data_IF_467154741776
#
_entry.id   IF_467154741776
#
_cell.length_a   1.000
_cell.length_b   1.000
_cell.length_c   1.000
_cell.angle_alpha   90.00
_cell.angle_beta   90.00
_cell.angle_gamma   90.00
#
_symmetry.space_group_name_H-M   'P 1'
#
loop_
_entity.id
_entity.type
_entity.pdbx_description
1 polymer ?
#
# COMPACT_ATOMS: atom_id res chain seq x y z
N UNK A 1 -24.90 -3.06 51.85
CA UNK A 1 -24.73 -4.80 52.51
C UNK A 1 -26.25 -5.46 52.83
N UNK A 2 -26.22 -6.29 52.08
CA UNK A 2 -27.21 -7.58 51.96
C UNK A 2 -26.69 -8.94 51.95
N UNK A 3 -26.75 -9.78 52.79
CA UNK A 3 -26.25 -10.58 52.92
C UNK A 3 -27.33 -11.88 52.77
N UNK A 4 -27.58 -12.53 51.45
CA UNK A 4 -28.48 -13.70 51.93
C UNK A 4 -27.57 -15.24 51.49
N UNK A 5 -27.71 -15.72 52.00
CA UNK A 5 -27.01 -17.18 52.04
C UNK A 5 -28.42 -17.99 51.66
N UNK A 6 -27.48 -19.09 50.46
CA UNK A 6 -28.15 -20.35 50.42
C UNK A 6 -26.50 -21.72 49.86
N UNK A 7 -27.06 -22.65 51.03
CA UNK A 7 -26.32 -23.70 50.76
C UNK A 7 -27.36 -25.07 50.54
N UNK A 8 -26.78 -25.80 49.65
CA UNK A 8 -27.30 -27.30 49.14
C UNK A 8 -25.93 -28.40 48.75
N UNK A 9 -26.25 -29.06 49.59
CA UNK A 9 -25.45 -30.73 49.70
C UNK A 9 -26.10 -31.17 49.47
N UNK A 10 -25.44 -32.77 48.82
CA UNK A 10 -25.95 -34.38 48.30
C UNK A 10 -25.91 -34.27 47.33
N UNK A 11 -25.09 -35.53 47.05
CA UNK A 11 -24.11 -36.36 47.62
C UNK A 11 -23.70 -37.27 46.13
N UNK A 12 -22.43 -37.46 46.29
CA UNK A 12 -21.22 -38.73 45.28
C UNK A 12 -22.02 -39.96 44.84
N UNK A 13 -21.32 -40.98 44.61
CA UNK A 13 -20.24 -40.99 43.17
C UNK A 13 -20.42 -41.89 41.94
N UNK A 14 -19.39 -41.66 41.20
CA UNK A 14 -18.87 -43.15 40.47
C UNK A 14 -19.22 -44.48 40.08
N UNK A 15 -18.76 -45.17 39.15
CA UNK A 15 -17.65 -45.29 38.14
C UNK A 15 -17.12 -46.07 36.63
N UNK A 16 -16.13 -45.73 36.58
CA UNK A 16 -14.98 -46.22 35.16
C UNK A 16 -15.70 -47.11 34.35
N UNK A 17 -15.89 -47.87 34.03
CA UNK A 17 -15.27 -49.38 33.02
C UNK A 17 -14.20 -49.22 31.86
N UNK A 18 -12.95 -49.99 32.05
CA UNK A 18 -12.26 -50.33 30.49
C UNK A 18 -12.21 -51.91 30.28
N UNK A 19 -12.70 -51.61 28.67
CA UNK A 19 -11.91 -53.03 28.29
C UNK A 19 -11.57 -52.40 26.60
N UNK A 20 -10.68 -52.74 26.00
CA UNK A 20 -9.45 -53.80 25.82
C UNK A 20 -10.03 -54.61 24.54
N UNK A 21 -9.76 -54.60 23.78
CA UNK A 21 -9.45 -55.63 22.18
C UNK A 21 -8.24 -55.37 21.37
N UNK A 22 -7.15 -56.43 21.56
CA UNK A 22 -5.99 -56.54 21.13
C UNK A 22 -6.55 -57.41 19.68
N UNK A 23 -5.76 -57.70 18.30
CA UNK A 23 -5.21 -58.54 17.69
C UNK A 23 -4.52 -58.29 16.60
N UNK A 24 -3.75 -57.79 16.12
CA UNK A 24 -2.43 -58.75 15.27
C UNK A 24 -2.76 -58.84 13.83
N UNK A 25 -2.02 -58.36 12.92
CA UNK A 25 -1.12 -58.67 12.25
C UNK A 25 0.40 -58.23 11.27
N UNK A 26 1.16 -58.55 11.85
CA UNK A 26 2.56 -58.24 10.80
C UNK A 26 2.51 -58.68 9.34
N UNK A 27 3.14 -57.73 8.53
CA UNK A 27 4.62 -57.74 8.43
C UNK A 27 4.72 -57.19 6.71
N UNK A 28 6.05 -57.40 6.34
CA UNK A 28 6.89 -56.73 6.14
C UNK A 28 7.80 -55.64 5.68
N UNK A 29 8.92 -54.90 5.28
CA UNK A 29 8.91 -53.71 4.76
C UNK A 29 9.45 -53.88 3.48
N UNK A 30 8.96 -53.06 2.71
CA UNK A 30 9.94 -53.23 0.90
C UNK A 30 10.91 -52.18 0.80
N UNK A 31 11.66 -52.63 0.06
CA UNK A 31 13.29 -51.79 -0.24
C UNK A 31 13.48 -50.11 -0.82
N UNK A 32 14.53 -49.81 -0.72
CA UNK A 32 14.79 -49.05 -1.69
C UNK A 32 14.82 -49.00 -3.29
N UNK A 33 14.05 -48.86 -4.05
CA UNK A 33 15.14 -47.72 -5.26
C UNK A 33 14.00 -46.68 -6.02
N UNK A 34 14.37 -45.65 -7.05
CA UNK A 34 13.70 -45.20 -7.78
C UNK A 34 13.37 -44.12 -7.43
N UNK A 35 13.27 -42.56 -7.32
CA UNK A 35 12.83 -41.65 -7.87
C UNK A 35 14.20 -40.65 -8.15
N UNK A 36 15.01 -40.90 -8.88
CA UNK A 36 15.72 -39.56 -10.25
C UNK A 36 14.86 -39.25 -11.04
N UNK A 37 14.67 -38.32 -10.56
CA UNK A 37 14.40 -37.36 -12.36
C UNK A 37 13.31 -35.94 -11.74
N UNK A 38 13.82 -34.95 -11.94
CA UNK A 38 12.98 -33.42 -12.85
C UNK A 38 12.46 -32.91 -11.19
N UNK A 39 13.18 -31.64 -11.05
CA UNK A 39 13.12 -30.60 -11.30
C UNK A 39 13.58 -28.96 -11.05
N UNK A 40 14.58 -28.93 -11.92
CA UNK A 40 15.68 -28.06 -12.00
C UNK A 40 14.49 -26.73 -12.35
N UNK A 41 15.22 -25.54 -11.37
CA UNK A 41 15.12 -24.55 -11.42
C UNK A 41 15.45 -23.75 -12.45
N UNK A 42 14.75 -22.84 -13.25
CA UNK A 42 14.71 -21.83 -14.44
C UNK A 42 15.47 -20.51 -14.01
N UNK A 43 17.10 -20.81 -13.89
CA UNK A 43 17.55 -19.47 -14.03
C UNK A 43 17.67 -18.49 -15.06
N UNK A 44 17.09 -17.68 -15.24
CA UNK A 44 17.21 -16.98 -16.79
C UNK A 44 18.64 -15.66 -16.57
N UNK A 45 19.59 -16.17 -17.17
CA UNK A 45 20.65 -15.26 -17.72
C UNK A 45 21.78 -15.89 -19.13
N UNK A 46 21.58 -15.11 -19.89
CA UNK A 46 22.41 -14.89 -20.86
C UNK A 46 21.88 -16.02 -22.13
N UNK A 47 21.18 -15.21 -23.53
CA UNK A 47 21.85 -15.22 -24.79
C UNK A 47 21.92 -14.05 -25.20
N UNK A 48 23.64 -14.03 -25.64
CA UNK A 48 24.30 -12.77 -26.28
C UNK A 48 23.61 -13.75 -27.75
N UNK A 49 23.08 -12.20 -28.72
CA UNK A 49 23.34 -12.46 -30.01
C UNK A 49 23.93 -11.11 -30.74
N UNK A 50 24.97 -11.08 -31.19
CA UNK A 50 25.85 -9.83 -32.15
C UNK A 50 24.88 -9.21 -33.34
N UNK A 51 24.42 -8.30 -33.13
CA UNK A 51 24.37 -7.54 -34.47
C UNK A 51 24.59 -6.24 -34.35
N UNK A 52 25.78 -6.07 -34.83
CA UNK A 52 26.28 -4.33 -35.33
C UNK A 52 25.63 -3.78 -36.45
N UNK A 53 24.83 -2.61 -36.31
CA UNK A 53 25.45 -1.39 -37.35
C UNK A 53 25.75 -0.01 -36.68
N UNK A 54 26.64 0.47 -36.77
CA UNK A 54 27.60 1.85 -37.91
C UNK A 54 26.91 2.92 -37.15
N UNK A 55 27.48 4.13 -36.72
CA UNK A 55 27.36 5.54 -36.17
C UNK A 55 27.47 6.11 -37.50
N UNK A 56 27.20 6.99 -38.11
CA UNK A 56 27.83 8.04 -38.16
C UNK A 56 27.96 9.16 -37.37
N UNK A 57 28.89 9.83 -37.42
CA UNK A 57 29.88 11.22 -36.28
C UNK A 57 29.23 12.61 -37.22
N UNK A 58 28.75 13.62 -36.19
CA UNK A 58 28.30 14.83 -36.52
C UNK A 58 28.98 15.57 -35.55
N UNK A 59 29.92 17.16 -35.62
CA UNK A 59 30.87 17.49 -34.58
C UNK A 59 30.06 18.91 -33.79
N UNK A 60 30.86 18.83 -32.91
CA UNK A 60 30.38 19.82 -31.63
C UNK A 60 30.89 21.29 -31.85
N UNK A 61 29.82 22.38 -31.36
CA UNK A 61 30.83 23.70 -31.36
C UNK A 61 30.24 24.16 -29.97
N UNK A 62 31.46 24.91 -29.17
CA UNK A 62 31.01 25.09 -27.75
C UNK A 62 31.88 26.65 -28.02
N UNK A 63 31.75 27.91 -27.76
CA UNK A 63 32.36 28.84 -27.17
C UNK A 63 31.25 29.91 -26.37
N UNK A 64 30.97 29.54 -25.51
CA UNK A 64 31.47 30.71 -24.05
C UNK A 64 31.33 32.19 -24.20
N UNK A 65 30.53 32.60 -23.00
CA UNK A 65 30.10 33.57 -22.23
C UNK A 65 30.80 34.83 -22.43
N UNK A 66 30.22 36.42 -21.88
CA UNK A 66 30.08 37.12 -20.98
C UNK A 66 28.90 37.97 -20.85
N UNK A 67 28.38 38.47 -19.93
CA UNK A 67 28.94 39.15 -18.32
C UNK A 67 28.26 40.71 -18.90
N UNK A 68 28.02 41.13 -17.87
CA UNK A 68 27.47 42.54 -17.15
C UNK A 68 27.79 44.10 -17.95
N UNK A 69 26.48 45.13 -17.28
CA UNK A 69 26.72 46.36 -16.19
C UNK A 69 25.31 46.37 -16.64
N UNK A 70 25.37 47.18 -15.50
CA UNK A 70 24.26 48.43 -15.07
C UNK A 70 24.61 49.83 -14.93
N UNK A 71 23.63 51.20 -14.61
CA UNK A 71 22.98 52.06 -15.37
C UNK A 71 23.39 53.61 -15.54
N UNK A 72 22.61 54.04 -16.57
CA UNK A 72 22.63 55.52 -16.36
C UNK A 72 21.39 56.26 -16.46
N UNK A 73 21.07 57.30 -15.53
CA UNK A 73 20.32 58.11 -15.22
C UNK A 73 20.08 59.43 -16.44
N UNK A 74 18.89 60.10 -16.22
CA UNK A 74 18.19 61.15 -16.40
C UNK A 74 18.46 61.42 -17.51
N UNK A 75 17.26 62.61 -18.78
CA UNK A 75 16.17 63.96 -17.80
C UNK A 75 15.29 63.65 -19.64
N UNK A 76 14.24 64.68 -19.09
CA UNK A 76 13.16 65.02 -19.21
C UNK A 76 13.72 66.00 -20.71
N UNK A 77 12.38 65.65 -21.80
CA UNK A 77 11.73 66.55 -22.51
C UNK A 77 10.44 66.81 -22.86
N UNK A 78 9.25 67.08 -22.81
CA UNK A 78 7.91 67.35 -22.88
C UNK A 78 7.38 67.53 -24.33
N UNK A 79 6.04 67.10 -24.28
CA UNK A 79 5.26 67.93 -25.05
C UNK A 79 4.74 67.03 -26.14
N UNK A 80 3.76 66.86 -26.83
CA UNK A 80 2.37 66.38 -27.47
C UNK A 80 1.68 65.53 -27.80
N UNK A 81 0.52 66.37 -27.33
CA UNK A 81 -0.84 66.00 -27.26
C UNK A 81 -1.44 65.15 -28.67
N UNK A 82 -1.71 64.29 -28.95
CA UNK A 82 -2.59 63.84 -29.62
C UNK A 82 -3.06 62.30 -29.27
N UNK A 83 -4.74 62.39 -29.15
CA UNK A 83 -5.73 61.94 -28.57
C UNK A 83 -5.86 60.73 -29.75
N UNK A 84 -5.93 59.52 -29.89
CA UNK A 84 -6.13 58.57 -30.50
C UNK A 84 -6.72 57.89 -29.28
N UNK A 85 -7.85 57.41 -29.32
CA UNK A 85 -9.10 56.67 -28.60
C UNK A 85 -8.99 55.41 -28.73
N UNK A 86 -8.12 54.65 -28.25
CA UNK A 86 -7.88 53.36 -27.85
C UNK A 86 -9.32 52.65 -27.04
N UNK A 87 -10.15 51.90 -27.88
CA UNK A 87 -11.30 51.19 -27.14
C UNK A 87 -10.65 50.23 -25.84
N UNK A 88 -11.60 50.56 -25.01
CA UNK A 88 -11.41 49.76 -23.52
C UNK A 88 -11.67 48.23 -23.57
N UNK A 89 -10.21 47.93 -23.50
CA UNK A 89 -10.52 46.43 -23.49
C UNK A 89 -11.00 45.82 -22.92
N UNK A 90 -12.15 44.95 -22.92
CA UNK A 90 -13.16 44.05 -22.53
C UNK A 90 -12.59 43.55 -21.40
N UNK A 91 -13.13 43.41 -19.97
CA UNK A 91 -12.53 42.32 -18.91
C UNK A 91 -12.96 41.63 -19.73
N UNK A 92 -11.48 40.60 -19.70
CA UNK A 92 -11.01 39.30 -19.66
C UNK A 92 -12.08 38.53 -18.90
N UNK A 93 -13.57 37.42 -19.86
CA UNK A 93 -13.94 36.78 -19.21
C UNK A 93 -13.51 35.95 -19.21
N UNK A 94 -13.58 35.95 -17.38
CA UNK A 94 -13.00 34.46 -16.57
C UNK A 94 -13.57 33.24 -17.24
N UNK A 95 -12.57 32.73 -18.27
CA UNK A 95 -13.09 31.35 -18.52
C UNK A 95 -13.65 30.47 -17.40
N UNK A 96 -14.56 30.13 -17.05
CA UNK A 96 -15.09 29.07 -16.18
C UNK A 96 -13.79 27.93 -16.20
N UNK A 97 -13.26 27.89 -14.76
CA UNK A 97 -12.39 26.71 -14.54
C UNK A 97 -13.11 25.57 -15.14
N UNK A 98 -13.06 24.89 -16.06
CA UNK A 98 -13.75 23.38 -16.24
C UNK A 98 -13.89 22.81 -15.35
N UNK A 99 -15.21 22.43 -15.18
CA UNK A 99 -16.07 21.57 -14.21
C UNK A 99 -14.76 21.10 -13.96
N UNK A 100 -14.66 19.78 -12.80
CA UNK A 100 -14.00 18.88 -12.48
C UNK A 100 -13.85 17.98 -13.77
N UNK A 101 -12.90 17.69 -14.73
CA UNK A 101 -13.26 16.73 -16.02
C UNK A 101 -13.60 15.52 -15.26
N UNK A 102 -14.39 15.01 -16.01
CA UNK A 102 -14.99 13.79 -15.56
C UNK A 102 -13.85 12.25 -15.80
N UNK A 103 -12.71 12.90 -14.95
CA UNK A 103 -12.06 11.62 -14.92
C UNK A 103 -12.36 11.05 -13.67
N UNK A 104 -12.22 9.85 -13.89
CA UNK A 104 -12.49 8.35 -12.71
C UNK A 104 -11.52 8.97 -11.73
N UNK A 105 -11.67 9.03 -10.20
CA UNK A 105 -11.06 9.47 -9.10
C UNK A 105 -9.95 8.23 -9.29
N UNK A 106 -8.58 8.53 -8.53
CA UNK A 106 -7.97 7.32 -8.49
C UNK A 106 -7.60 7.06 -6.46
N UNK A 107 -7.54 6.03 -5.78
CA UNK A 107 -7.25 5.58 -5.34
C UNK A 107 -5.71 4.79 -5.44
N UNK A 108 -4.62 5.54 -4.64
CA UNK A 108 -2.90 5.53 -4.15
C UNK A 108 -2.87 4.43 -3.46
N UNK A 109 -2.19 3.63 -3.20
CA UNK A 109 -2.23 2.34 -2.64
C UNK A 109 -0.47 2.71 -2.60
N UNK A 110 0.08 3.45 -1.46
CA UNK A 110 1.62 3.30 -1.26
C UNK A 110 2.16 2.39 0.34
N UNK A 111 2.66 1.95 0.00
CA UNK A 111 3.36 0.82 1.29
C UNK A 111 4.49 0.08 0.93
N UNK A 112 4.79 -0.90 1.84
CA UNK A 112 5.86 -1.87 1.35
C UNK A 112 5.54 -2.88 0.64
N UNK A 113 6.40 -4.06 0.56
CA UNK A 113 6.06 -5.97 0.20
C UNK A 113 4.49 -5.72 0.14
N UNK A 114 3.91 -5.68 1.57
CA UNK A 114 2.58 -5.99 1.36
C UNK A 114 1.47 -5.53 0.35
N UNK A 115 1.80 -4.09 0.15
CA UNK A 115 1.01 -3.46 -0.72
C UNK A 115 1.58 -3.66 -2.23
N UNK A 116 2.98 -4.02 -2.40
CA UNK A 116 3.44 -4.43 -3.85
C UNK A 116 2.74 -5.78 -4.17
N UNK A 117 2.09 -6.64 -3.42
CA UNK A 117 1.86 -7.88 -3.62
C UNK A 117 0.32 -7.40 -3.41
N UNK A 118 -0.26 -6.73 -3.31
CA UNK A 118 -1.66 -6.58 -3.37
C UNK A 118 -2.22 -6.62 -4.35
N UNK A 119 -1.96 -6.70 -5.75
CA UNK A 119 -2.00 -7.31 -6.89
C UNK A 119 -2.47 -8.48 -7.48
N UNK A 120 -1.91 -9.59 -6.72
CA UNK A 120 -1.53 -10.81 -6.88
C UNK A 120 -2.53 -11.44 -6.84
N UNK A 121 -2.71 -12.82 -7.02
CA UNK A 121 -3.95 -13.62 -7.11
C UNK A 121 -4.88 -13.69 -5.80
N UNK A 122 -5.66 -13.07 -5.43
CA UNK A 122 -6.31 -13.26 -4.17
C UNK A 122 -5.90 -12.10 -3.09
N UNK A 123 -5.33 -10.52 -3.89
CA UNK A 123 -4.43 -9.71 -2.80
C UNK A 123 -5.69 -8.58 -2.87
N UNK A 124 -5.39 -8.03 -1.82
CA UNK A 124 -6.62 -6.83 -1.58
C UNK A 124 -6.92 -5.83 -2.73
N UNK A 125 -5.52 -5.54 -3.23
CA UNK A 125 -5.30 -4.37 -4.43
C UNK A 125 -6.04 -4.29 -5.59
N UNK A 126 -5.95 -6.11 -5.82
CA UNK A 126 -7.22 -6.55 -7.02
C UNK A 126 -8.42 -6.44 -7.00
N UNK A 127 -8.74 -6.76 -5.72
CA UNK A 127 -10.25 -6.99 -5.55
C UNK A 127 -10.60 -5.28 -5.21
N UNK A 128 -9.71 -4.34 -4.74
CA UNK A 128 -10.64 -3.00 -5.31
C UNK A 128 -10.20 -2.90 -6.07
N UNK A 129 -9.42 -3.12 -7.38
CA UNK A 129 -9.88 -3.02 -8.77
C UNK A 129 -11.19 -3.43 -9.40
N UNK A 130 -11.02 -4.58 -8.77
CA UNK A 130 -12.45 -5.59 -9.47
C UNK A 130 -13.37 -4.93 -8.74
N UNK A 131 -13.53 -4.33 -7.49
CA UNK A 131 -15.39 -3.85 -6.66
C UNK A 131 -15.39 -2.24 -7.04
N UNK A 132 -14.29 -1.59 -7.72
CA UNK A 132 -14.57 -0.17 -8.41
C UNK A 132 -14.44 -0.43 -10.17
N UNK A 133 -14.53 -1.22 -10.53
CA UNK A 133 -14.28 -1.28 -11.85
C UNK A 133 -15.17 -0.33 -12.73
N UNK A 134 -14.55 0.19 -13.26
CA UNK A 134 -15.33 1.65 -14.27
C UNK A 134 -15.97 2.78 -13.51
N UNK A 135 -14.99 2.63 -12.00
CA UNK A 135 -15.87 4.24 -11.50
C UNK A 135 -14.40 4.69 -10.37
N UNK A 136 -13.67 4.06 -10.11
CA UNK A 136 -12.38 4.02 -9.72
C UNK A 136 -11.00 3.56 -10.31
N UNK A 137 -9.82 4.32 -10.49
CA UNK A 137 -8.65 3.85 -10.83
C UNK A 137 -7.71 3.37 -9.61
N UNK A 138 -7.36 2.47 -9.31
CA UNK A 138 -6.62 1.83 -8.25
C UNK A 138 -5.15 1.71 -8.46
N UNK A 139 -4.14 2.29 -8.11
CA UNK A 139 -2.85 2.95 -8.58
C UNK A 139 -1.98 2.34 -7.33
N UNK A 140 -1.24 1.34 -7.83
CA UNK A 140 -0.08 0.65 -7.05
C UNK A 140 0.90 1.34 -6.86
N UNK A 141 1.51 1.59 -5.47
CA UNK A 141 2.60 2.10 -5.54
C UNK A 141 3.73 1.34 -3.79
N UNK A 142 3.17 0.11 -3.81
CA UNK A 142 4.03 -0.52 -3.60
C UNK A 142 5.49 -0.86 -3.32
N UNK A 143 6.63 -0.88 -2.28
CA UNK A 143 8.36 -0.73 -2.51
C UNK A 143 8.08 -1.90 -1.62
N UNK A 144 8.49 -3.24 -2.14
CA UNK A 144 9.51 -4.53 -1.02
C UNK A 144 10.76 -4.38 -0.44
N UNK A 145 10.28 -4.43 0.77
CA UNK A 145 11.64 -4.08 1.41
C UNK A 145 11.88 -2.69 2.06
N UNK A 146 10.99 -2.02 1.90
CA UNK A 146 11.15 -0.34 2.16
C UNK A 146 10.65 0.06 3.84
N UNK A 147 11.45 0.98 4.42
CA UNK A 147 10.89 1.15 5.27
C UNK A 147 10.66 2.42 5.07
N UNK A 148 9.71 3.33 6.43
CA UNK A 148 9.48 4.53 6.15
C UNK A 148 10.42 5.37 6.16
N UNK A 149 12.05 5.19 6.66
CA UNK A 149 13.13 6.23 6.12
C UNK A 149 13.44 6.27 4.79
N UNK A 150 13.17 5.44 4.10
CA UNK A 150 13.83 5.05 2.57
C UNK A 150 12.63 5.78 1.78
N UNK A 151 11.20 5.24 2.18
CA UNK A 151 10.18 5.56 1.16
C UNK A 151 9.82 7.26 1.28
N UNK A 152 9.92 7.51 2.25
CA UNK A 152 10.02 9.40 2.51
C UNK A 152 11.27 10.20 1.38
N UNK A 153 12.41 9.19 1.40
CA UNK A 153 13.57 9.64 0.06
C UNK A 153 12.85 9.77 -1.57
N UNK A 154 11.90 8.62 -1.76
CA UNK A 154 11.46 8.58 -2.92
C UNK A 154 10.53 8.48 -2.98
N UNK A 155 9.44 9.53 -1.88
CA UNK A 155 8.35 9.75 -2.49
C UNK A 155 8.12 10.70 -3.65
N UNK A 156 8.63 11.77 -3.70
CA UNK A 156 8.17 12.04 -5.30
C UNK A 156 8.54 11.67 -6.76
N UNK A 157 9.49 10.68 -6.40
CA UNK A 157 9.52 9.65 -7.61
C UNK A 157 7.97 8.35 -7.71
N UNK A 158 8.26 8.28 -6.66
CA UNK A 158 7.27 6.74 -6.12
C UNK A 158 5.71 7.45 -6.77
N UNK A 159 5.37 9.00 -6.09
CA UNK A 159 4.38 9.86 -6.76
C UNK A 159 4.26 9.96 -8.18
N UNK A 160 4.77 9.53 -9.31
CA UNK A 160 5.12 10.20 -10.62
C UNK A 160 3.77 9.11 -11.05
N UNK A 161 3.17 9.59 -11.93
CA UNK A 161 1.95 9.08 -13.07
C UNK A 161 1.12 9.10 -11.86
N UNK A 162 1.03 9.39 -10.49
CA UNK A 162 -0.20 9.09 -9.43
C UNK A 162 -1.09 10.36 -9.36
N UNK A 163 -0.79 10.88 -10.21
CA UNK A 163 -1.89 12.65 -10.26
C UNK A 163 -3.26 12.88 -9.53
N UNK A 164 -3.31 14.06 -8.56
CA UNK A 164 -4.21 14.19 -7.32
C UNK A 164 -5.57 13.09 -7.24
N UNK A 165 -4.95 12.14 -6.38
CA UNK A 165 -5.90 11.15 -5.94
C UNK A 165 -6.76 11.78 -5.00
N UNK A 166 -7.85 10.84 -5.34
CA UNK A 166 -9.07 11.28 -4.29
C UNK A 166 -8.56 10.68 -3.07
N UNK A 167 -7.70 9.17 -2.84
CA UNK A 167 -7.13 9.36 -1.74
C UNK A 167 -5.93 8.16 -1.76
N UNK A 168 -5.45 8.04 -0.61
CA UNK A 168 -3.94 7.00 -0.54
C UNK A 168 -4.20 6.89 0.84
N UNK A 169 -3.93 5.35 0.88
CA UNK A 169 -3.52 4.43 1.50
C UNK A 169 -1.95 4.64 2.04
N UNK A 170 -1.32 4.56 2.99
CA UNK A 170 0.16 4.83 3.70
C UNK A 170 -0.08 3.67 4.24
N UNK A 171 0.87 2.13 4.26
CA UNK A 171 0.57 1.30 4.69
C UNK A 171 2.35 0.46 4.98
N UNK A 172 2.93 1.67 6.27
CA UNK A 172 4.45 0.85 6.07
C UNK A 172 4.85 0.93 7.58
N UNK A 173 5.55 0.14 8.42
CA UNK A 173 6.41 -0.36 9.55
C UNK A 173 6.55 -1.66 10.14
N UNK A 174 5.95 -3.04 8.75
CA UNK A 174 6.11 -4.21 9.17
C UNK A 174 7.87 -3.68 9.22
N UNK A 175 8.35 -3.54 8.14
CA UNK A 175 10.55 -3.43 8.21
C UNK A 175 10.76 -2.35 9.18
N UNK A 176 10.09 -1.38 9.38
CA UNK A 176 10.69 0.05 10.40
C UNK A 176 10.41 -1.14 11.84
N UNK A 177 9.67 -2.04 12.36
CA UNK A 177 9.55 -2.76 13.18
C UNK A 177 10.86 -4.11 13.15
N UNK A 178 11.60 -4.37 12.53
CA UNK A 178 12.56 -5.34 12.51
C UNK A 178 13.44 -5.03 13.85
N UNK A 179 14.06 -5.98 14.55
CA UNK A 179 14.38 -5.97 15.90
C UNK A 179 16.10 -5.20 15.69
N UNK A 180 16.66 -4.23 16.06
CA UNK A 180 17.93 -3.58 16.09
C UNK A 180 18.88 -4.30 15.83
N UNK A 181 18.90 -5.22 16.38
CA UNK A 181 20.20 -6.48 16.64
C UNK A 181 20.46 -7.68 16.28
N UNK A 182 20.05 -7.86 15.55
CA UNK A 182 19.07 -9.05 14.52
C UNK A 182 19.17 -8.98 12.99
N UNK A 183 19.50 -9.98 12.59
CA UNK A 183 19.22 -10.63 10.78
C UNK A 183 19.18 -9.19 9.95
N UNK A 184 17.85 -8.70 9.75
CA UNK A 184 16.93 -7.92 9.14
C UNK A 184 17.26 -6.25 9.94
N UNK A 185 18.19 -6.25 10.77
CA UNK A 185 18.58 -4.81 11.51
C UNK A 185 18.44 -3.64 10.64
N UNK A 186 19.10 -3.57 9.19
CA UNK A 186 19.32 -2.51 8.29
C UNK A 186 17.61 -1.99 7.88
N UNK A 187 16.96 -2.76 8.10
CA UNK A 187 15.32 -2.47 7.68
C UNK A 187 14.62 -1.53 9.18
N UNK A 188 15.42 -1.84 10.62
CA UNK A 188 14.77 -1.04 11.69
C UNK A 188 14.86 0.36 11.50
N UNK A 189 14.23 1.01 11.89
CA UNK A 189 13.40 2.71 12.18
C UNK A 189 12.97 2.63 13.32
N UNK A 190 13.65 3.41 14.55
CA UNK A 190 13.67 3.83 15.53
C UNK A 190 12.20 4.49 15.83
N UNK A 191 11.15 4.40 16.54
CA UNK A 191 9.72 4.39 16.91
C UNK A 191 9.44 5.97 16.69
N UNK A 192 10.54 6.65 17.62
CA UNK A 192 10.48 8.19 17.14
C UNK A 192 10.31 8.88 15.56
N UNK A 193 11.71 8.49 15.19
CA UNK A 193 11.68 8.54 13.54
C UNK A 193 10.71 8.24 12.95
N UNK A 194 10.00 6.66 13.15
CA UNK A 194 9.25 6.00 12.52
C UNK A 194 8.01 7.40 12.41
N UNK A 195 7.58 7.43 13.67
CA UNK A 195 6.62 8.53 13.81
C UNK A 195 6.52 9.52 13.44
N UNK A 196 7.86 10.24 13.17
CA UNK A 196 8.07 11.40 12.17
C UNK A 196 7.61 11.43 10.90
N UNK A 197 8.58 10.18 10.62
CA UNK A 197 8.36 10.07 9.22
C UNK A 197 7.01 9.35 8.39
N UNK A 198 6.44 9.11 9.66
CA UNK A 198 4.48 8.87 9.10
C UNK A 198 4.15 10.61 8.70
N UNK A 199 4.63 11.13 9.64
CA UNK A 199 4.22 12.99 9.81
C UNK A 199 4.29 13.84 8.17
N UNK A 200 5.40 13.16 8.15
CA UNK A 200 6.36 14.10 6.72
C UNK A 200 5.94 13.56 5.43
N UNK A 201 5.15 12.06 5.59
CA UNK A 201 4.73 11.73 4.22
C UNK A 201 3.30 12.38 4.32
N UNK A 202 2.48 12.33 5.53
CA UNK A 202 0.99 12.71 5.46
C UNK A 202 1.35 14.33 4.79
N UNK A 203 2.40 14.99 5.57
CA UNK A 203 2.49 16.58 5.24
C UNK A 203 2.89 16.71 3.77
N UNK A 204 3.49 15.37 3.10
CA UNK A 204 3.60 15.74 1.65
C UNK A 204 2.66 15.89 0.57
N UNK A 205 1.80 14.54 1.37
CA UNK A 205 0.62 14.24 0.18
C UNK A 205 -0.49 15.89 0.54
N UNK A 206 -0.61 16.23 1.42
CA UNK A 206 -1.76 17.04 1.85
C UNK A 206 -1.28 18.72 1.17
N UNK A 207 0.34 18.64 1.37
CA UNK A 207 1.22 19.72 0.53
C UNK A 207 0.91 20.08 -1.37
N UNK A 208 0.37 18.79 -1.45
CA UNK A 208 0.49 18.37 -2.85
C UNK A 208 -0.64 18.27 -3.33
N UNK A 209 -2.02 17.19 -2.42
CA UNK A 209 -2.85 17.54 -3.27
C UNK A 209 -3.99 17.65 -1.81
N UNK A 210 -4.32 18.93 -1.29
CA UNK A 210 -4.70 19.05 -0.18
C UNK A 210 -6.01 18.48 0.25
N UNK A 211 -6.88 18.28 -0.60
CA UNK A 211 -8.04 17.73 -0.83
C UNK A 211 -8.51 16.03 -0.73
N UNK A 212 -6.58 15.84 -0.88
CA UNK A 212 -7.04 13.80 -0.78
C UNK A 212 -7.34 13.27 0.82
N UNK A 213 -7.98 12.40 0.97
CA UNK A 213 -8.07 11.69 1.73
C UNK A 213 -6.60 10.74 2.23
N UNK A 214 -6.24 10.87 3.19
CA UNK A 214 -5.00 9.83 3.57
C UNK A 214 -5.25 8.72 4.72
N UNK A 215 -5.66 7.63 4.20
CA UNK A 215 -5.74 6.41 5.27
C UNK A 215 -4.78 5.89 5.77
N UNK A 216 -3.97 5.99 6.98
CA UNK A 216 -3.14 5.30 7.55
C UNK A 216 -3.27 3.59 7.97
N UNK A 217 -2.28 3.00 7.82
CA UNK A 217 -2.89 1.21 8.03
C UNK A 217 -1.48 0.99 8.83
N UNK A 218 -1.90 0.53 10.23
CA UNK A 218 -1.02 -0.40 11.10
C UNK A 218 -0.18 -1.52 9.85
N UNK A 219 1.01 -1.27 11.12
CA UNK A 219 2.13 -3.01 10.26
C UNK A 219 1.26 -4.23 10.87
N UNK A 220 1.27 -5.33 9.99
CA UNK A 220 0.59 -6.49 10.75
C UNK A 220 0.58 -6.86 11.69
N UNK A 221 0.12 -8.04 12.47
CA UNK A 221 0.91 -8.91 13.18
C UNK A 221 1.77 -9.58 12.91
N UNK A 222 2.90 -10.26 13.55
CA UNK A 222 3.76 -11.18 13.33
C UNK A 222 3.66 -12.52 13.78
N UNK A 223 3.65 -13.84 13.09
CA UNK A 223 4.09 -14.98 13.35
C UNK A 223 5.24 -15.35 13.41
N UNK A 224 6.19 -15.26 14.69
CA UNK A 224 7.70 -15.21 14.62
C UNK A 224 7.62 -16.97 14.33
N UNK A 225 6.70 -18.19 14.94
CA UNK A 225 7.47 -19.35 14.48
C UNK A 225 7.72 -19.32 12.51
N UNK A 226 6.61 -19.51 11.94
CA UNK A 226 6.83 -19.27 10.57
C UNK A 226 7.74 -18.16 9.88
N UNK A 227 8.44 -16.95 10.67
CA UNK A 227 9.14 -16.11 10.20
C UNK A 227 10.45 -16.44 10.19
N UNK A 228 10.71 -17.29 10.89
CA UNK A 228 11.86 -17.61 11.78
C UNK A 228 12.01 -19.03 10.84
N UNK A 229 11.39 -19.10 10.13
CA UNK A 229 11.35 -20.48 9.32
C UNK A 229 12.00 -20.15 7.84
N UNK A 230 10.85 -19.11 7.57
CA UNK A 230 11.23 -17.98 6.42
C UNK A 230 12.82 -17.83 6.14
N UNK A 231 13.21 -17.36 7.09
CA UNK A 231 14.55 -16.67 7.34
C UNK A 231 15.68 -17.77 7.20
N UNK A 232 15.60 -18.35 7.97
CA UNK A 232 16.42 -19.97 8.92
C UNK A 232 16.55 -21.08 8.43
N UNK A 233 15.28 -21.41 7.88
CA UNK A 233 14.96 -22.88 7.43
C UNK A 233 14.91 -23.20 8.14
N UNK A 234 14.84 -24.95 8.38
CA UNK A 234 14.02 -25.83 9.59
C UNK A 234 15.50 -26.16 10.31
N UNK A 235 16.47 -25.97 9.88
CA UNK A 235 17.86 -26.70 10.95
C UNK A 235 19.21 -25.81 11.23
N UNK A 236 18.78 -24.62 10.98
CA UNK A 236 19.64 -23.48 11.59
C UNK A 236 19.11 -23.35 12.88
N UNK A 237 20.63 -23.42 13.94
CA UNK A 237 20.46 -23.29 15.35
C UNK A 237 20.84 -21.87 16.02
N UNK A 238 21.29 -20.61 15.12
CA UNK A 238 21.17 -19.42 15.07
C UNK A 238 20.10 -18.81 15.37
N UNK A 239 18.90 -19.70 14.84
CA UNK A 239 17.54 -18.94 14.46
C UNK A 239 16.60 -17.99 15.92
N UNK A 240 16.59 -17.02 15.65
CA UNK A 240 16.13 -15.92 16.44
C UNK A 240 15.12 -14.99 15.28
N UNK A 241 14.14 -14.41 16.36
CA UNK A 241 13.35 -13.78 15.57
C UNK A 241 14.04 -12.22 15.32
N UNK A 242 13.78 -12.14 14.02
CA UNK A 242 14.50 -10.48 13.56
C UNK A 242 12.84 -9.57 13.51
N UNK A 243 12.21 -9.96 14.05
CA UNK A 243 10.61 -9.14 14.26
C UNK A 243 10.06 -10.18 15.20
N UNK A 244 9.33 -9.40 16.06
CA UNK A 244 8.21 -10.07 17.21
C UNK A 244 7.20 -9.27 16.96
N UNK A 245 5.81 -9.99 17.30
CA UNK A 245 4.63 -8.93 17.54
C UNK A 245 4.05 -8.08 18.13
N UNK A 246 5.15 -8.16 19.82
CA UNK A 246 5.18 -7.24 20.18
C UNK A 246 5.76 -5.68 20.07
N UNK A 247 6.97 -6.05 19.10
CA UNK A 247 7.79 -4.91 18.35
C UNK A 247 6.57 -4.32 17.63
N UNK A 248 6.18 -5.12 16.38
CA UNK A 248 4.71 -5.00 15.65
C UNK A 248 3.43 -4.17 15.90
N UNK A 249 3.14 -4.42 17.51
CA UNK A 249 2.53 -3.76 18.17
C UNK A 249 2.86 -2.51 18.67
N UNK A 250 3.79 -2.09 18.62
CA UNK A 250 4.89 -1.03 19.30
C UNK A 250 4.51 0.03 18.15
N UNK A 251 4.50 -0.23 17.40
CA UNK A 251 4.75 -0.16 16.00
C UNK A 251 3.34 0.76 15.40
N UNK A 252 2.17 -0.44 15.48
CA UNK A 252 0.53 0.32 15.45
C UNK A 252 0.45 0.98 16.10
N UNK A 253 0.46 1.20 17.45
CA UNK A 253 0.46 2.24 18.48
C UNK A 253 1.09 3.66 17.94
N UNK A 254 2.28 3.67 17.32
CA UNK A 254 2.87 4.59 16.99
C UNK A 254 1.98 4.98 15.58
N UNK A 255 1.71 4.40 14.81
CA UNK A 255 0.74 4.60 13.93
C UNK A 255 -0.72 5.45 13.99
N UNK A 256 -1.46 4.45 14.94
CA UNK A 256 -2.38 5.45 15.37
C UNK A 256 -2.52 6.87 16.21
N UNK A 257 -1.26 6.95 16.93
CA UNK A 257 -1.03 7.66 17.55
C UNK A 257 -0.86 9.01 16.47
N UNK A 258 0.01 8.96 15.72
CA UNK A 258 0.40 9.94 14.31
C UNK A 258 -1.07 10.06 13.71
N UNK A 259 -1.99 9.04 13.55
CA UNK A 259 -3.46 9.29 12.70
C UNK A 259 -4.12 9.80 13.75
N UNK A 260 -4.59 9.89 14.76
CA UNK A 260 -5.15 10.34 15.48
C UNK A 260 -4.81 12.17 15.45
N UNK A 261 -3.39 12.16 15.77
CA UNK A 261 -2.84 13.34 15.81
C UNK A 261 -3.25 14.27 14.88
N UNK A 262 -2.94 13.87 13.51
CA UNK A 262 -3.01 14.31 11.82
C UNK A 262 -4.51 14.51 11.86
N UNK A 263 -5.70 13.93 12.58
CA UNK A 263 -7.07 13.98 12.10
C UNK A 263 -7.37 12.71 10.95
N UNK A 264 -6.31 12.15 10.93
CA UNK A 264 -6.67 11.00 9.65
C UNK A 264 -7.03 9.91 9.96
N UNK A 265 -8.20 9.53 9.19
CA UNK A 265 -8.42 7.58 9.62
C UNK A 265 -7.47 6.98 9.49
N UNK A 266 -7.39 5.63 10.09
CA UNK A 266 -6.22 4.74 10.56
C UNK A 266 -7.21 3.54 10.27
N UNK A 267 -6.72 2.43 10.09
CA UNK A 267 -6.79 1.14 9.69
C UNK A 267 -5.97 0.09 10.57
N UNK A 268 -6.74 -0.56 12.05
CA UNK A 268 -5.73 -0.90 13.04
C UNK A 268 -5.66 -2.57 12.85
N UNK A 269 -5.02 -2.91 11.21
CA UNK A 269 -5.09 -3.94 10.63
C UNK A 269 -3.98 -5.29 11.24
N UNK A 270 -3.59 -4.54 12.20
CA UNK A 270 -2.67 -5.32 13.72
C UNK A 270 -3.43 -5.47 14.46
N UNK A 271 -4.54 -5.44 15.26
CA UNK A 271 -5.59 -6.05 16.34
C UNK A 271 -6.78 -6.32 15.51
N UNK A 272 -7.13 -6.36 14.20
CA UNK A 272 -8.25 -6.95 13.38
C UNK A 272 -8.19 -8.23 12.94
N UNK A 273 -6.43 -8.24 12.38
CA UNK A 273 -6.62 -9.54 11.61
C UNK A 273 -6.14 -10.82 13.20
N UNK A 274 -5.56 -10.14 14.42
CA UNK A 274 -5.64 -11.06 15.17
C UNK A 274 -7.24 -11.42 15.90
N UNK A 275 -8.15 -11.06 15.61
CA UNK A 275 -9.69 -11.43 15.95
C UNK A 275 -9.94 -12.78 15.60
N UNK A 276 -9.39 -13.34 14.61
CA UNK A 276 -9.37 -14.56 14.25
C UNK A 276 -8.89 -15.81 14.86
N UNK A 277 -9.19 -16.67 15.22
CA UNK A 277 -8.61 -17.36 16.25
C UNK A 277 -7.56 -18.45 15.52
N UNK A 278 -7.13 -18.36 14.19
CA UNK A 278 -6.25 -19.21 13.65
C UNK A 278 -5.31 -18.42 12.67
N UNK A 279 -5.32 -16.57 12.68
CA UNK A 279 -4.63 -16.09 12.10
C UNK A 279 -3.11 -16.02 11.54
N UNK A 280 -2.48 -16.57 12.62
CA UNK A 280 -1.16 -16.87 12.65
C UNK A 280 -0.78 -17.68 11.54
N UNK A 281 -1.81 -18.57 11.03
CA UNK A 281 -0.92 -19.65 9.54
C UNK A 281 -2.80 -19.49 8.37
N UNK A 282 -3.74 -18.97 8.81
CA UNK A 282 -4.82 -18.65 7.67
C UNK A 282 -5.02 -17.09 7.17
N UNK A 283 -3.94 -16.23 8.12
CA UNK A 283 -3.61 -15.02 7.57
C UNK A 283 -2.61 -14.87 6.78
N UNK A 284 -1.43 -15.49 7.00
CA UNK A 284 0.14 -15.22 6.83
C UNK A 284 0.89 -16.29 6.56
N UNK A 285 1.22 -16.35 5.26
CA UNK A 285 1.73 -17.17 4.09
C UNK A 285 3.62 -17.41 5.08
N UNK A 286 4.28 -16.48 5.51
CA UNK A 286 5.73 -16.76 5.59
C UNK A 286 5.75 -15.96 7.43
N UNK A 287 4.75 -15.66 7.97
CA UNK A 287 4.44 -15.29 9.10
C UNK A 287 4.23 -13.67 8.84
N UNK A 288 4.78 -12.91 8.02
CA UNK A 288 4.38 -11.65 7.97
C UNK A 288 3.55 -10.84 6.70
N UNK A 289 3.73 -11.59 5.27
CA UNK A 289 3.21 -11.50 4.32
C UNK A 289 1.82 -12.37 4.47
N UNK A 290 0.89 -11.87 3.34
CA UNK A 290 -0.85 -12.12 3.54
C UNK A 290 -1.18 -13.42 3.04
N UNK A 291 -1.66 -14.46 2.94
CA UNK A 291 -2.43 -15.32 2.49
C UNK A 291 -3.81 -14.41 1.58
N UNK A 292 -4.83 -15.16 0.22
CA UNK A 292 -5.62 -14.71 0.19
C UNK A 292 -6.61 -14.28 1.34
N UNK A 293 -7.04 -15.09 2.68
CA UNK A 293 -7.42 -14.56 4.16
C UNK A 293 -6.72 -13.44 4.40
N UNK A 294 -5.75 -13.35 4.94
CA UNK A 294 -5.01 -11.84 5.42
C UNK A 294 -5.71 -10.44 4.30
N UNK A 295 -5.50 -10.84 2.94
CA UNK A 295 -5.73 -10.10 2.12
C UNK A 295 -7.49 -9.78 2.04
N UNK A 296 -7.95 -10.19 2.50
CA UNK A 296 -9.85 -10.22 2.21
C UNK A 296 -10.35 -9.44 3.58
N UNK A 297 -9.10 -9.88 4.67
CA UNK A 297 -9.53 -9.00 6.29
C UNK A 297 -9.07 -7.49 5.91
N UNK A 298 -8.52 -7.72 5.07
CA UNK A 298 -7.94 -5.54 5.04
C UNK A 298 -8.81 -5.25 3.77
N UNK A 299 -8.97 -6.11 2.92
CA UNK A 299 -9.51 -5.20 1.94
C UNK A 299 -11.08 -5.11 2.42
N UNK A 300 -11.97 -5.69 3.69
CA UNK A 300 -13.33 -5.73 4.26
C UNK A 300 -12.83 -4.35 5.00
N UNK A 301 -12.17 -4.17 5.50
CA UNK A 301 -11.72 -2.42 6.05
C UNK A 301 -10.83 -1.83 5.44
N UNK A 302 -10.56 -1.81 4.36
CA UNK A 302 -10.14 -0.47 3.47
C UNK A 302 -11.60 -0.23 2.86
N UNK A 303 -12.13 -1.40 2.28
CA UNK A 303 -14.09 -0.74 1.84
C UNK A 303 -14.71 -0.13 2.48
N UNK A 304 -14.86 -0.69 3.75
CA UNK A 304 -15.52 0.25 5.16
C UNK A 304 -14.80 1.43 5.10
N UNK A 305 -13.59 1.81 5.51
CA UNK A 305 -12.89 2.90 5.86
C UNK A 305 -13.33 3.90 4.38
N UNK A 306 -13.14 3.44 3.10
CA UNK A 306 -13.53 4.26 2.30
C UNK A 306 -15.04 4.61 1.67
N UNK A 307 -16.41 3.59 2.77
CA UNK A 307 -17.39 4.32 1.98
C UNK A 307 -17.47 5.02 3.30
N UNK A 308 -16.81 5.05 4.85
CA UNK A 308 -16.91 5.99 5.79
C UNK A 308 -16.49 7.57 5.23
N UNK A 309 -15.77 7.55 4.04
CA UNK A 309 -14.74 9.13 3.58
C UNK A 309 -16.08 9.81 2.35
N UNK A 310 -16.84 8.81 1.88
CA UNK A 310 -17.73 9.20 0.73
C UNK A 310 -17.23 8.35 -0.75
N UNK A 311 -16.01 7.22 -0.72
CA UNK A 311 -15.53 6.54 -1.61
C UNK A 311 -16.22 4.80 -1.20
N UNK A 312 -17.63 5.46 -2.47
CA UNK A 312 -18.08 3.93 -2.34
C UNK A 312 -19.10 3.72 -3.52
N UNK A 313 -19.11 2.61 -4.26
CA UNK A 313 -19.48 2.02 -5.06
C UNK A 313 -20.94 2.71 -5.59
N UNK A 314 -21.71 3.05 -4.35
CA UNK A 314 -22.95 3.69 -4.82
C UNK A 314 -22.77 5.60 -4.64
N UNK A 315 -21.87 6.03 -4.13
CA UNK A 315 -21.20 7.44 -4.67
C UNK A 315 -20.52 7.81 -5.76
N UNK A 316 -19.91 6.93 -6.43
CA UNK A 316 -19.24 6.87 -7.50
C UNK A 316 -19.65 6.92 -8.46
N UNK A 317 -19.63 7.60 -9.48
CA UNK A 317 -20.38 7.28 -11.23
C UNK A 317 -19.50 6.44 -11.58
N UNK A 318 -20.22 6.00 -13.05
CA UNK A 318 -19.25 5.04 -13.86
C UNK A 318 -18.86 5.85 -14.87
N UNK A 319 -17.80 5.58 -14.98
CA UNK A 319 -16.91 6.39 -15.84
C UNK A 319 -17.53 6.80 -17.53
N UNK A 320 -18.46 5.92 -18.12
CA UNK A 320 -18.98 5.83 -19.08
C UNK A 320 -20.64 5.16 -19.24
N UNK A 321 -21.53 5.38 -19.96
CA UNK A 321 -22.69 4.83 -20.08
C UNK A 321 -22.79 3.34 -19.30
N UNK A 322 -23.71 2.82 -18.99
CA UNK A 322 -24.02 1.23 -19.44
C UNK A 322 -24.53 0.81 -20.84
N UNK A 323 -23.76 0.03 -21.19
CA UNK A 323 -24.60 -0.51 -22.61
C UNK A 323 -25.95 -0.59 -23.07
N UNK A 324 -26.60 -0.77 -21.82
CA UNK A 324 -28.43 -0.57 -22.02
C UNK A 324 -28.90 0.98 -22.31
N UNK A 325 -28.10 1.74 -21.95
CA UNK A 325 -28.39 3.03 -21.79
C UNK A 325 -27.99 3.75 -23.32
N UNK A 326 -27.47 2.86 -24.62
CA UNK A 326 -26.66 3.34 -25.18
C UNK A 326 -27.94 2.87 -26.60
N UNK A 327 -28.58 3.88 -27.22
CA UNK A 327 -29.22 3.62 -28.49
C UNK A 327 -28.40 3.19 -29.35
N UNK A 328 -28.50 2.06 -30.24
CA UNK A 328 -26.85 1.47 -31.00
C UNK A 328 -27.75 2.24 -32.33
N UNK A 329 -28.56 2.70 -32.76
CA UNK A 329 -28.71 3.93 -33.77
C UNK A 329 -28.23 5.09 -33.61
N UNK A 330 -28.19 5.73 -31.98
CA UNK A 330 -27.13 7.20 -31.86
C UNK A 330 -26.97 6.84 -30.40
N UNK A 331 -25.62 6.23 -30.86
CA UNK A 331 -24.62 5.89 -29.66
C UNK A 331 -24.36 6.95 -28.70
N UNK A 332 -23.91 8.31 -29.35
CA UNK A 332 -23.68 9.85 -29.41
C UNK A 332 -24.40 10.40 -28.76
N UNK A 333 -25.71 9.89 -28.76
CA UNK A 333 -26.26 10.86 -27.15
C UNK A 333 -26.22 9.91 -25.75
N UNK A 334 -25.97 8.74 -25.65
CA UNK A 334 -25.34 8.57 -24.27
C UNK A 334 -23.80 8.84 -23.88
N UNK A 335 -23.16 9.20 -25.09
CA UNK A 335 -21.91 9.47 -24.58
C UNK A 335 -21.66 10.74 -24.30
N UNK A 336 -22.15 11.34 -24.24
CA UNK A 336 -22.31 13.12 -23.58
C UNK A 336 -21.15 14.33 -24.06
N UNK A 337 -21.42 14.30 -25.86
CA UNK A 337 -20.03 14.97 -26.57
C UNK A 337 -20.18 16.34 -26.07
#
# INVERSE_FOLDING_TARGET
MNLTKFRIWITDPIPRVLQVVSATASTPPLNREEISRGRRTADSRNMLVDHTPTEPTAPDDKVAANATASPRSCSRISNGSHRTSTPASEPARRIPRPERSTMRPRLVLFGDSITEQSFESGGWGAALTDRFARQADVVLRGLSGYNTRWALKVLPRAMEGAADPAAVTVFFGANDASLPDQVQAHQNVPLDEYQSNLRAICGYFKERWPSTAIILITPPPIYEPARIRDIYGVDDPSRQAERTNEAAGSYAQACMAVAKELGHPVIDIWTKMQEFPDWQTSALSDGLHFTPTGNKILFDEVVKMLASIGFSKESLPSDLPLYHDIDPKDPMQAFGA
#
